data_IF_926230172785
#
_entry.id   IF_926230172785
#
_cell.length_a   1.000
_cell.length_b   1.000
_cell.length_c   1.000
_cell.angle_alpha   90.00
_cell.angle_beta   90.00
_cell.angle_gamma   90.00
#
_symmetry.space_group_name_H-M   'P 1'
#
loop_
_entity.id
_entity.type
_entity.pdbx_description
1 polymer ?
#
# COMPACT_ATOMS: atom_id res chain seq x y z
N UNK A 1 -44.12 50.09 23.29
CA UNK A 1 -43.67 48.93 21.45
C UNK A 1 -42.02 48.70 22.10
N UNK A 2 -42.53 47.29 21.98
CA UNK A 2 -40.67 46.66 22.37
C UNK A 2 -40.48 45.90 20.88
N UNK A 3 -39.53 45.95 21.08
CA UNK A 3 -38.69 45.23 19.51
C UNK A 3 -38.34 43.67 20.44
N UNK A 4 -38.16 42.42 19.32
CA UNK A 4 -37.92 41.05 19.84
C UNK A 4 -36.68 40.94 19.28
N UNK A 5 -35.87 41.10 20.50
CA UNK A 5 -34.92 40.48 19.64
C UNK A 5 -34.58 39.11 19.25
N UNK A 6 -34.10 38.25 17.91
CA UNK A 6 -34.27 37.68 17.31
C UNK A 6 -33.38 36.57 17.83
N UNK A 7 -32.98 35.52 18.70
CA UNK A 7 -31.92 34.96 18.39
C UNK A 7 -31.45 34.02 17.70
N UNK A 8 -30.58 34.22 16.94
CA UNK A 8 -29.84 32.90 15.84
C UNK A 8 -29.37 32.07 16.72
N UNK A 9 -29.57 30.93 17.30
CA UNK A 9 -28.96 29.65 17.54
C UNK A 9 -27.49 29.88 16.11
N UNK A 10 -26.74 29.14 16.21
CA UNK A 10 -25.80 28.63 15.34
C UNK A 10 -25.71 27.57 15.40
N UNK A 11 -25.47 26.38 14.56
CA UNK A 11 -25.33 25.39 14.20
C UNK A 11 -24.23 24.81 14.08
N UNK A 12 -23.28 24.41 15.33
CA UNK A 12 -22.10 23.98 14.87
C UNK A 12 -21.95 22.06 14.60
N UNK A 13 -21.27 21.65 13.07
CA UNK A 13 -21.58 21.05 12.86
C UNK A 13 -20.44 19.92 13.92
N UNK A 14 -20.80 18.61 14.21
CA UNK A 14 -20.08 17.91 15.32
C UNK A 14 -18.89 17.01 14.43
N UNK A 15 -18.20 17.26 14.40
CA UNK A 15 -16.86 16.96 14.15
C UNK A 15 -16.85 14.94 14.81
N UNK A 16 -16.83 14.34 13.66
CA UNK A 16 -16.62 13.14 14.31
C UNK A 16 -15.04 12.69 14.55
N UNK A 17 -14.58 12.60 15.68
CA UNK A 17 -13.06 12.06 15.83
C UNK A 17 -12.63 10.66 15.16
N UNK A 18 -11.91 10.39 14.38
CA UNK A 18 -11.73 9.23 14.16
C UNK A 18 -10.58 8.33 15.31
N UNK A 19 -11.43 7.76 16.19
CA UNK A 19 -10.30 7.04 16.91
C UNK A 19 -9.66 5.74 16.55
N UNK A 20 -8.45 5.60 16.91
CA UNK A 20 -7.96 4.44 16.47
C UNK A 20 -8.16 3.67 17.57
N UNK A 21 -9.26 2.51 16.78
CA UNK A 21 -9.53 1.26 17.11
C UNK A 21 -8.07 0.31 16.65
N UNK A 22 -7.67 -0.15 17.53
CA UNK A 22 -6.54 -1.37 17.47
C UNK A 22 -6.99 -2.83 17.93
N UNK A 23 -7.10 -3.18 16.11
CA UNK A 23 -7.72 -4.72 16.49
C UNK A 23 -6.62 -5.71 16.83
N UNK A 24 -6.07 -5.75 18.05
CA UNK A 24 -5.46 -7.10 18.89
C UNK A 24 -6.04 -8.21 17.80
N UNK A 25 -5.38 -8.85 16.57
CA UNK A 25 -5.69 -9.91 16.21
C UNK A 25 -4.84 -10.82 17.33
N UNK A 26 -5.52 -11.94 18.07
CA UNK A 26 -4.96 -12.66 18.94
C UNK A 26 -4.57 -13.85 17.78
N UNK A 27 -3.88 -14.34 17.33
CA UNK A 27 -3.05 -15.30 16.86
C UNK A 27 -2.99 -16.49 18.03
N UNK A 28 -4.16 -17.28 18.07
CA UNK A 28 -3.99 -18.45 19.31
C UNK A 28 -3.40 -19.49 18.23
N UNK A 29 -2.37 -20.20 19.16
CA UNK A 29 -1.55 -21.02 18.31
C UNK A 29 -2.20 -22.41 18.37
N UNK A 30 -3.37 -22.35 17.68
CA UNK A 30 -3.80 -23.96 17.90
C UNK A 30 -3.57 -24.58 16.73
N UNK A 31 -3.35 -26.05 16.76
CA UNK A 31 -2.60 -26.64 15.91
C UNK A 31 -0.57 -26.68 15.91
N UNK A 32 0.14 -26.90 16.83
CA UNK A 32 1.52 -27.07 16.86
C UNK A 32 1.22 -28.28 18.27
N UNK A 33 2.54 -29.49 17.30
CA UNK A 33 3.12 -30.78 17.92
C UNK A 33 4.24 -30.48 17.98
N UNK A 34 4.98 -31.11 19.15
CA UNK A 34 6.31 -31.30 19.59
C UNK A 34 6.59 -32.93 19.25
N UNK A 35 7.83 -32.70 18.65
CA UNK A 35 8.12 -34.33 18.71
C UNK A 35 8.91 -34.73 19.57
N UNK A 36 9.53 -35.97 19.93
CA UNK A 36 10.27 -36.26 20.43
C UNK A 36 12.02 -35.79 20.05
N UNK A 37 12.25 -35.63 18.94
CA UNK A 37 13.35 -35.52 18.48
C UNK A 37 13.80 -33.92 18.71
N UNK A 38 12.70 -33.31 19.03
CA UNK A 38 13.03 -31.52 19.37
C UNK A 38 12.58 -30.73 18.56
N UNK A 39 11.74 -31.31 17.40
CA UNK A 39 11.57 -30.85 16.28
C UNK A 39 9.89 -30.44 16.52
N UNK A 40 9.47 -28.76 15.90
CA UNK A 40 7.99 -28.80 16.42
C UNK A 40 6.97 -29.13 15.12
N UNK A 41 6.01 -29.78 14.78
CA UNK A 41 4.83 -29.37 13.99
C UNK A 41 3.88 -28.23 13.54
N UNK A 42 4.18 -27.56 13.07
CA UNK A 42 3.34 -26.52 12.94
C UNK A 42 2.20 -26.24 11.75
N UNK A 43 1.10 -26.41 12.26
CA UNK A 43 -0.29 -26.26 11.32
C UNK A 43 -0.26 -25.03 10.14
N UNK A 44 -0.53 -24.95 8.70
CA UNK A 44 -0.72 -24.02 8.34
C UNK A 44 -1.40 -24.40 6.92
N UNK A 45 -2.49 -23.20 6.97
CA UNK A 45 -3.33 -23.55 5.59
C UNK A 45 -2.74 -23.08 4.15
N UNK A 46 -2.31 -24.10 3.50
CA UNK A 46 -1.70 -23.94 2.28
C UNK A 46 -2.12 -24.39 1.43
N UNK A 47 -2.13 -23.72 0.38
CA UNK A 47 -2.98 -23.97 -1.26
C UNK A 47 -2.17 -25.20 -2.30
N UNK A 48 -1.07 -25.47 -2.37
CA UNK A 48 -0.24 -26.41 -3.01
C UNK A 48 -0.21 -27.77 -2.06
N UNK A 49 -0.39 -27.47 -0.86
CA UNK A 49 -0.06 -28.31 0.41
C UNK A 49 -1.29 -28.47 0.52
N UNK A 50 -2.44 -29.36 0.12
CA UNK A 50 -3.57 -29.33 0.50
C UNK A 50 -3.95 -30.36 1.93
N UNK A 51 -3.04 -31.11 2.49
CA UNK A 51 -3.43 -32.27 3.40
C UNK A 51 -2.08 -31.70 4.21
N UNK A 52 -2.06 -31.06 5.48
CA UNK A 52 -1.19 -30.70 6.23
C UNK A 52 -0.57 -32.00 7.46
N UNK A 53 0.35 -32.04 8.17
CA UNK A 53 1.27 -33.09 8.29
C UNK A 53 0.48 -33.41 9.64
N UNK A 54 -0.33 -32.26 10.44
CA UNK A 54 -0.89 -31.98 11.74
C UNK A 54 -2.18 -31.46 11.67
N UNK A 55 -3.00 -31.97 12.15
CA UNK A 55 -4.55 -31.32 12.18
C UNK A 55 -4.63 -30.05 12.55
N UNK A 56 -5.57 -29.02 12.41
CA UNK A 56 -6.08 -27.83 12.81
C UNK A 56 -5.86 -27.87 14.29
N UNK A 57 -7.24 -28.85 14.71
CA UNK A 57 -7.16 -29.06 16.50
C UNK A 57 -6.55 -30.00 17.10
N UNK A 58 -5.77 -30.24 17.42
CA UNK A 58 -4.81 -31.36 18.06
C UNK A 58 -5.47 -32.04 19.45
N UNK A 59 -6.16 -30.98 20.80
CA UNK A 59 -7.04 -31.66 21.68
C UNK A 59 -8.02 -31.40 21.51
N UNK A 60 -9.16 -32.76 21.77
CA UNK A 60 -10.26 -33.03 21.31
C UNK A 60 -11.01 -32.45 22.72
N UNK A 61 -12.32 -31.80 22.76
CA UNK A 61 -13.54 -32.04 23.60
C UNK A 61 -14.05 -33.32 23.33
N UNK A 62 -14.91 -33.90 24.77
CA UNK A 62 -15.49 -35.01 24.95
C UNK A 62 -16.68 -35.30 23.20
N UNK A 63 -17.40 -34.51 22.95
CA UNK A 63 -18.10 -34.10 21.75
C UNK A 63 -17.51 -34.37 20.55
N UNK A 64 -16.25 -33.37 20.20
CA UNK A 64 -15.72 -33.96 19.38
C UNK A 64 -15.11 -35.35 19.30
N UNK A 65 -14.64 -36.16 20.34
CA UNK A 65 -13.65 -36.90 20.32
C UNK A 65 -15.25 -38.10 20.05
N UNK A 66 -15.98 -38.03 20.38
CA UNK A 66 -17.06 -39.25 19.80
C UNK A 66 -18.12 -38.58 18.52
N UNK A 67 -17.41 -37.69 18.11
CA UNK A 67 -17.60 -37.21 16.60
C UNK A 67 -16.87 -38.00 15.91
N UNK A 68 -15.08 -38.00 16.53
CA UNK A 68 -14.18 -38.79 15.48
C UNK A 68 -14.45 -40.46 15.97
N UNK A 69 -15.37 -40.95 16.42
CA UNK A 69 -15.85 -41.93 16.75
C UNK A 69 -16.94 -42.76 15.40
N UNK A 70 -17.18 -41.31 15.54
CA UNK A 70 -18.98 -41.81 14.59
C UNK A 70 -17.80 -41.98 13.14
N UNK A 71 -16.81 -41.15 12.72
CA UNK A 71 -16.00 -40.84 11.60
C UNK A 71 -15.55 -41.74 11.08
N UNK A 72 -15.76 -43.30 12.07
CA UNK A 72 -15.15 -44.44 11.48
C UNK A 72 -16.10 -45.27 10.94
N UNK A 73 -17.34 -45.20 11.38
CA UNK A 73 -18.24 -45.54 10.76
C UNK A 73 -18.75 -45.66 9.25
N UNK A 74 -19.76 -45.75 8.59
CA UNK A 74 -20.67 -45.54 7.83
C UNK A 74 -20.72 -43.70 7.77
N UNK A 75 -20.59 -43.10 6.21
CA UNK A 75 -20.27 -41.52 5.83
C UNK A 75 -21.70 -40.93 5.55
N UNK A 76 -22.29 -42.15 5.11
CA UNK A 76 -23.87 -42.10 4.57
C UNK A 76 -24.91 -41.72 5.84
N UNK A 77 -24.60 -42.27 7.06
CA UNK A 77 -25.42 -41.81 8.31
C UNK A 77 -25.00 -40.27 9.28
N UNK A 78 -23.73 -39.49 8.74
CA UNK A 78 -23.24 -38.45 9.24
C UNK A 78 -24.23 -37.43 8.47
N UNK A 79 -25.12 -36.08 9.58
CA UNK A 79 -25.30 -35.52 8.91
C UNK A 79 -24.77 -34.26 8.70
N UNK A 80 -24.83 -33.80 7.87
CA UNK A 80 -24.33 -32.06 7.25
C UNK A 80 -23.46 -31.44 8.06
N UNK A 81 -23.53 -31.35 9.50
CA UNK A 81 -22.88 -30.44 10.64
C UNK A 81 -22.08 -31.13 11.00
N UNK A 82 -21.96 -32.87 11.35
CA UNK A 82 -21.26 -33.66 11.75
C UNK A 82 -19.85 -33.10 10.55
N UNK A 83 -20.28 -33.43 9.42
CA UNK A 83 -18.83 -33.18 8.33
C UNK A 83 -18.69 -32.09 8.30
N UNK A 84 -19.08 -30.89 8.67
CA UNK A 84 -18.86 -29.55 8.70
C UNK A 84 -17.71 -28.92 10.02
N UNK A 85 -18.31 -29.98 11.02
CA UNK A 85 -18.12 -29.71 12.42
C UNK A 85 -16.24 -30.51 12.08
N UNK A 86 -16.25 -32.32 11.60
CA UNK A 86 -15.43 -32.90 10.92
C UNK A 86 -13.88 -32.01 10.86
N UNK A 87 -14.94 -31.48 9.33
CA UNK A 87 -13.86 -30.94 8.68
C UNK A 87 -12.97 -29.73 9.01
N UNK A 88 -13.81 -28.83 10.14
CA UNK A 88 -13.15 -27.54 10.83
C UNK A 88 -12.60 -28.48 12.05
N UNK A 89 -12.11 -29.33 12.32
CA UNK A 89 -11.24 -29.91 13.47
C UNK A 89 -9.69 -30.51 12.71
N UNK A 90 -10.03 -31.17 11.69
CA UNK A 90 -8.67 -31.27 10.66
C UNK A 90 -8.30 -29.45 9.87
N UNK A 91 -8.96 -28.44 9.66
CA UNK A 91 -8.91 -27.56 8.57
C UNK A 91 -9.27 -26.31 9.51
N UNK A 92 -9.18 -25.34 9.41
CA UNK A 92 -8.60 -24.29 9.58
C UNK A 92 -9.81 -23.49 8.74
N UNK A 93 -8.50 -22.87 7.25
CA UNK A 93 -10.09 -22.96 6.22
C UNK A 93 -10.42 -23.65 5.66
N UNK A 94 -11.46 -23.28 4.31
CA UNK A 94 -11.59 -23.36 2.93
C UNK A 94 -10.79 -22.65 2.23
N UNK A 95 -10.74 -23.55 0.97
CA UNK A 95 -10.10 -23.18 0.05
C UNK A 95 -10.69 -22.06 -0.66
N UNK A 96 -12.17 -21.63 -0.27
CA UNK A 96 -12.62 -20.17 -0.84
C UNK A 96 -12.15 -19.12 0.41
N UNK A 97 -12.10 -19.35 1.49
CA UNK A 97 -11.60 -18.51 2.86
C UNK A 97 -10.24 -17.57 2.74
N UNK A 98 -9.56 -18.71 2.31
CA UNK A 98 -8.27 -18.64 1.60
C UNK A 98 -7.71 -18.04 0.80
N UNK A 99 -8.55 -18.52 -0.44
CA UNK A 99 -8.45 -17.98 -1.69
C UNK A 99 -8.97 -16.16 -2.40
N UNK A 100 -9.86 -15.40 -1.00
CA UNK A 100 -10.72 -14.62 -0.91
C UNK A 100 -9.26 -13.48 -1.17
N UNK A 101 -10.09 -12.32 -1.99
CA UNK A 101 -9.02 -11.48 -2.07
C UNK A 101 -8.94 -10.33 -1.28
N UNK A 102 -7.57 -9.68 -1.25
CA UNK A 102 -7.96 -8.51 -0.18
C UNK A 102 -7.23 -7.31 -0.42
N UNK A 103 -8.07 -6.48 0.47
CA UNK A 103 -8.15 -4.89 -0.48
C UNK A 103 -6.98 -4.46 -0.05
N UNK A 104 -6.15 -5.09 0.67
CA UNK A 104 -4.41 -4.37 1.15
C UNK A 104 -3.83 -3.66 0.18
N UNK A 105 -3.92 -3.71 -1.12
CA UNK A 105 -3.26 -3.03 -2.14
C UNK A 105 -3.86 -1.94 -2.29
N UNK A 106 -4.98 -1.19 -1.91
CA UNK A 106 -5.49 -0.16 -1.58
C UNK A 106 -5.10 0.70 -0.81
N UNK A 107 -4.80 0.14 0.37
CA UNK A 107 -3.66 1.12 1.76
C UNK A 107 -2.57 1.13 1.44
N UNK A 108 -2.12 -0.01 0.79
CA UNK A 108 -0.21 0.62 0.44
C UNK A 108 -0.60 1.35 -1.00
N UNK A 109 -1.18 1.78 -2.12
CA UNK A 109 -1.46 2.67 -2.72
C UNK A 109 -1.67 3.93 -1.89
N UNK A 110 -2.47 4.26 -1.36
CA UNK A 110 -2.82 5.31 -0.16
C UNK A 110 -1.73 5.88 -0.05
N UNK A 111 -0.93 4.99 0.82
CA UNK A 111 0.48 5.03 1.50
C UNK A 111 1.38 5.71 0.87
N UNK A 112 1.66 4.92 -0.44
CA UNK A 112 2.72 5.62 -1.46
C UNK A 112 2.31 6.77 -2.02
N UNK A 113 0.78 7.24 -2.47
CA UNK A 113 0.51 8.55 -2.50
C UNK A 113 1.15 9.77 -1.29
N UNK A 114 0.41 9.16 0.18
CA UNK A 114 0.69 10.00 0.81
C UNK A 114 2.05 10.46 1.14
N UNK A 115 3.29 9.82 1.01
CA UNK A 115 4.62 10.10 1.05
C UNK A 115 5.12 10.76 -0.20
N UNK A 116 4.46 10.03 -1.56
CA UNK A 116 5.11 11.46 -2.67
C UNK A 116 3.60 12.71 -2.28
N UNK A 117 3.10 12.99 -2.04
CA UNK A 117 2.35 14.16 -1.70
C UNK A 117 3.49 15.01 -0.50
N UNK A 118 3.42 14.19 0.41
CA UNK A 118 4.83 15.55 1.87
C UNK A 118 6.06 15.53 0.84
N UNK A 119 6.57 14.33 -0.10
CA UNK A 119 8.23 14.69 -0.58
C UNK A 119 7.84 15.89 -1.29
N UNK A 120 7.09 15.86 -2.21
CA UNK A 120 6.63 16.94 -2.78
C UNK A 120 6.26 18.70 -2.51
N UNK A 121 5.67 18.51 -1.02
CA UNK A 121 5.52 19.29 -0.20
C UNK A 121 6.87 20.25 0.15
N UNK A 122 7.60 19.21 0.70
CA UNK A 122 8.76 19.11 1.18
C UNK A 122 9.75 19.60 -0.01
N UNK A 123 9.81 19.24 -1.22
CA UNK A 123 11.04 20.12 -2.38
C UNK A 123 9.90 21.61 -2.74
N UNK A 124 8.90 21.32 -2.63
CA UNK A 124 8.63 22.76 -3.04
C UNK A 124 8.70 23.90 -1.89
N UNK A 125 8.50 23.54 -0.93
CA UNK A 125 8.72 24.53 0.73
C UNK A 125 11.17 24.45 0.16
N UNK A 126 11.53 23.80 0.70
CA UNK A 126 13.16 23.86 -0.51
C UNK A 126 13.47 24.97 -1.72
N UNK A 127 12.56 24.71 -2.15
CA UNK A 127 12.59 25.80 -3.52
C UNK A 127 12.64 27.11 -3.39
N UNK A 128 11.07 27.26 -2.01
CA UNK A 128 10.48 28.70 -2.12
C UNK A 128 11.72 29.37 -0.51
N UNK A 129 12.27 28.65 -0.19
CA UNK A 129 12.99 29.12 1.15
C UNK A 129 14.25 28.83 1.50
N UNK A 130 14.35 28.10 0.40
CA UNK A 130 16.19 27.67 1.31
C UNK A 130 17.14 27.84 0.01
N UNK A 131 16.81 27.49 -1.48
CA UNK A 131 17.41 27.30 -2.63
C UNK A 131 17.18 28.91 -2.87
N UNK A 132 18.84 29.21 -3.07
CA UNK A 132 19.02 31.13 -3.99
C UNK A 132 18.59 31.08 -5.43
N UNK A 133 18.37 32.08 -5.90
CA UNK A 133 18.04 32.52 -7.09
C UNK A 133 19.18 31.76 -7.56
N UNK A 134 18.36 31.26 -8.86
CA UNK A 134 18.51 30.38 -10.22
C UNK A 134 20.24 31.70 -10.69
N UNK A 135 21.30 31.23 -10.96
CA UNK A 135 22.24 31.62 -11.41
C UNK A 135 22.06 32.43 -13.10
N UNK A 136 22.83 33.25 -13.53
CA UNK A 136 22.03 34.32 -14.55
C UNK A 136 22.41 32.98 -15.94
N UNK A 137 23.03 31.95 -15.96
CA UNK A 137 23.47 31.13 -16.94
C UNK A 137 22.20 29.66 -17.23
N UNK A 138 21.26 29.99 -16.36
CA UNK A 138 20.18 29.11 -17.03
C UNK A 138 19.36 30.17 -16.79
N UNK A 139 19.32 31.70 -17.55
CA UNK A 139 18.17 32.23 -17.75
C UNK A 139 18.26 32.09 -19.33
N UNK A 140 17.24 32.23 -19.98
CA UNK A 140 16.58 31.58 -21.84
C UNK A 140 17.18 32.60 -22.40
N UNK A 141 18.07 33.56 -21.99
CA UNK A 141 19.22 34.33 -23.23
C UNK A 141 20.35 33.18 -23.50
N UNK A 142 21.01 33.16 -22.06
CA UNK A 142 21.88 32.55 -22.37
C UNK A 142 22.01 31.00 -22.39
N UNK A 143 20.78 30.39 -22.33
CA UNK A 143 20.62 28.99 -22.73
C UNK A 143 21.26 28.91 -24.22
N UNK A 144 20.39 30.19 -24.64
CA UNK A 144 20.10 30.43 -26.54
C UNK A 144 21.77 30.76 -26.83
N UNK A 145 22.17 31.42 -26.40
CA UNK A 145 23.69 32.07 -26.75
C UNK A 145 24.50 30.85 -26.79
N UNK A 146 24.57 29.57 -26.05
CA UNK A 146 25.22 28.67 -25.00
C UNK A 146 25.01 27.43 -26.48
N UNK A 147 23.83 27.36 -27.00
CA UNK A 147 23.04 26.61 -27.66
C UNK A 147 23.42 26.47 -29.39
N UNK A 148 23.52 27.92 -29.98
CA UNK A 148 23.86 28.74 -30.72
C UNK A 148 25.67 27.93 -30.49
N UNK A 149 26.50 28.08 -29.99
CA UNK A 149 27.66 28.13 -29.40
C UNK A 149 28.26 26.69 -29.84
N UNK A 150 27.68 26.17 -29.04
CA UNK A 150 27.69 24.35 -30.12
C UNK A 150 27.52 24.13 -30.97
N UNK A 151 26.18 24.63 -31.11
CA UNK A 151 25.89 24.58 -33.32
C UNK A 151 27.28 24.84 -33.96
N UNK A 152 27.91 26.36 -33.62
CA UNK A 152 28.81 26.38 -34.06
C UNK A 152 30.27 25.83 -34.34
N UNK A 153 29.88 24.95 -32.91
CA UNK A 153 31.67 24.05 -32.59
C UNK A 153 31.12 22.83 -33.44
N UNK A 154 30.31 22.18 -34.42
CA UNK A 154 29.82 21.11 -34.86
C UNK A 154 29.82 20.07 -34.56
N UNK A 155 29.10 19.86 -33.04
CA UNK A 155 28.74 19.11 -32.52
C UNK A 155 26.72 19.14 -32.73
N UNK A 156 26.58 18.12 -34.10
CA UNK A 156 25.46 18.04 -34.90
C UNK A 156 24.32 17.09 -34.42
N UNK A 157 24.49 16.55 -33.07
CA UNK A 157 23.61 15.54 -32.35
C UNK A 157 22.42 16.70 -31.65
N UNK A 158 23.29 17.71 -31.45
CA UNK A 158 21.82 18.60 -31.15
C UNK A 158 21.10 20.03 -31.83
N UNK A 159 20.96 19.93 -32.84
CA UNK A 159 20.40 20.80 -33.86
C UNK A 159 18.88 20.26 -34.13
N UNK A 160 18.77 19.26 -34.05
CA UNK A 160 16.73 18.42 -33.46
C UNK A 160 16.17 18.37 -32.41
N UNK A 161 16.70 19.05 -31.39
CA UNK A 161 16.25 19.43 -30.75
C UNK A 161 16.30 20.93 -29.84
N UNK A 162 16.56 21.67 -31.26
CA UNK A 162 16.29 22.91 -30.79
C UNK A 162 14.68 23.76 -30.80
N UNK A 163 14.09 24.61 -29.83
CA UNK A 163 13.29 25.01 -30.14
C UNK A 163 13.10 26.22 -31.01
N UNK A 164 12.13 26.08 -32.07
CA UNK A 164 12.42 26.79 -33.56
C UNK A 164 12.00 28.44 -33.44
N UNK A 165 12.42 28.99 -32.11
CA UNK A 165 12.82 30.04 -31.78
C UNK A 165 14.04 31.03 -30.79
N UNK A 166 14.91 31.06 -31.90
CA UNK A 166 16.31 31.42 -31.57
C UNK A 166 16.13 33.18 -32.25
N UNK A 167 15.41 34.10 -31.43
CA UNK A 167 15.33 35.30 -31.90
C UNK A 167 16.83 36.25 -32.24
N UNK A 168 16.64 36.77 -33.47
CA UNK A 168 18.06 37.36 -34.04
C UNK A 168 18.43 38.75 -33.67
N UNK A 169 18.73 38.22 -31.90
CA UNK A 169 19.97 39.77 -31.47
C UNK A 169 21.16 39.33 -32.50
N UNK A 170 21.57 40.87 -32.84
CA UNK A 170 22.88 41.08 -33.26
C UNK A 170 23.42 40.58 -32.64
N UNK A 171 24.76 40.32 -32.70
CA UNK A 171 26.07 40.09 -32.15
C UNK A 171 26.61 41.30 -32.56
N UNK A 172 27.18 42.24 -31.10
CA UNK A 172 28.03 43.04 -31.70
C UNK A 172 29.59 42.73 -32.29
N UNK A 173 29.44 42.99 -33.26
CA UNK A 173 30.76 42.77 -33.87
C UNK A 173 32.16 43.72 -33.69
N UNK A 174 32.64 42.93 -32.60
CA UNK A 174 33.98 43.85 -32.28
C UNK A 174 34.67 44.95 -33.24
N UNK A 175 34.93 45.46 -32.37
CA UNK A 175 35.21 46.92 -33.14
C UNK A 175 36.58 46.61 -33.79
N UNK A 176 36.81 46.83 -34.91
CA UNK A 176 38.08 47.16 -35.10
C UNK A 176 39.33 47.67 -34.85
N UNK A 177 40.62 47.45 -34.47
CA UNK A 177 40.99 48.59 -33.75
C UNK A 177 41.68 49.45 -34.63
#
# INVERSE_FOLDING_TARGET
MLPALRLRSALLPRTRLLGATSVRAAHGHEGQVSRPDGSELLYYDHRVFPLPDIPYQTDLSSQQGALKDKERGPWKQLSQEDKISLYRIKFNKTYAEMNRPSNEWKTVFGTIFIFFGLTGLIVWWQRVYVYPPQPHTLADEWKAMQARRMVGMGDTNDAEQLPLYIPLIPVPRSLPG
#
